data_IF_582095592831
#
_entry.id   IF_582095592831
#
_cell.length_a   1.000
_cell.length_b   1.000
_cell.length_c   1.000
_cell.angle_alpha   90.00
_cell.angle_beta   90.00
_cell.angle_gamma   90.00
#
_symmetry.space_group_name_H-M   'P 1'
#
loop_
_entity.id
_entity.type
_entity.pdbx_description
1 polymer ?
#
# COMPACT_ATOMS: atom_id res chain seq x y z
N UNK A 1 12.16 -15.54 -5.90
CA UNK A 1 12.67 -15.93 -5.06
C UNK A 1 12.97 -14.49 -3.85
N UNK A 2 13.99 -14.18 -4.96
CA UNK A 2 14.34 -12.54 -3.75
C UNK A 2 13.44 -11.93 -3.47
N UNK A 3 12.46 -11.74 -4.01
CA UNK A 3 11.14 -10.53 -3.89
C UNK A 3 10.27 -11.02 -2.59
N UNK A 4 9.58 -12.37 -2.69
CA UNK A 4 9.02 -13.44 -1.59
C UNK A 4 9.88 -13.68 -0.39
N UNK A 5 11.34 -13.53 0.08
CA UNK A 5 12.38 -13.62 0.39
C UNK A 5 12.55 -12.09 1.37
N UNK A 6 12.74 -11.22 0.58
CA UNK A 6 12.47 -9.60 1.25
C UNK A 6 11.12 -9.15 1.42
N UNK A 7 9.98 -9.50 1.23
CA UNK A 7 8.37 -9.41 1.66
C UNK A 7 8.39 -9.88 2.75
N UNK A 8 8.68 -10.80 3.42
CA UNK A 8 8.64 -11.64 4.51
C UNK A 8 9.26 -10.71 5.98
N UNK A 9 9.90 -9.62 5.66
CA UNK A 9 10.36 -8.56 6.56
C UNK A 9 11.27 -8.55 7.68
N UNK A 10 12.43 -10.14 7.16
CA UNK A 10 12.88 -10.79 7.72
C UNK A 10 14.59 -10.47 7.69
N UNK A 11 14.90 -9.89 6.44
CA UNK A 11 16.29 -9.76 5.83
C UNK A 11 15.94 -8.53 5.47
N UNK A 12 17.41 -8.01 5.69
CA UNK A 12 18.07 -6.61 4.97
C UNK A 12 18.58 -7.02 3.21
N UNK A 13 18.75 -6.49 2.79
CA UNK A 13 19.18 -5.79 1.54
C UNK A 13 20.87 -6.68 1.58
N UNK A 14 21.75 -6.29 2.05
CA UNK A 14 23.25 -6.71 2.94
C UNK A 14 22.23 -8.64 3.34
N UNK A 15 21.55 -9.18 3.73
CA UNK A 15 21.41 -10.44 4.10
C UNK A 15 21.06 -10.98 2.84
N UNK A 16 19.89 -10.34 2.20
CA UNK A 16 20.09 -10.92 0.91
C UNK A 16 21.36 -11.47 -0.24
N UNK A 17 22.32 -10.30 0.14
CA UNK A 17 23.28 -10.13 -1.09
C UNK A 17 24.08 -11.44 -0.54
N UNK A 18 24.80 -11.61 0.96
CA UNK A 18 25.61 -12.91 1.57
C UNK A 18 24.89 -14.20 0.75
N UNK A 19 23.32 -14.03 1.09
CA UNK A 19 22.92 -15.11 0.92
C UNK A 19 22.80 -15.40 -0.73
N UNK A 20 22.74 -15.05 -1.81
CA UNK A 20 22.82 -15.10 -3.16
C UNK A 20 24.39 -15.21 -3.78
N UNK A 21 25.16 -14.66 -2.47
CA UNK A 21 26.70 -14.39 -3.23
C UNK A 21 26.87 -13.63 -4.70
N UNK A 22 26.08 -12.22 -4.13
CA UNK A 22 25.64 -11.80 -5.13
C UNK A 22 25.64 -10.06 -4.84
N UNK A 23 26.03 -8.78 -5.39
CA UNK A 23 26.51 -7.40 -4.76
C UNK A 23 24.94 -7.11 -4.25
N UNK A 24 24.98 -6.12 -3.23
CA UNK A 24 23.61 -5.75 -2.71
C UNK A 24 23.53 -4.70 -3.78
N UNK A 25 23.72 -3.89 -4.56
CA UNK A 25 23.36 -3.40 -6.61
C UNK A 25 21.94 -4.49 -7.06
N UNK A 26 22.68 -5.71 -7.27
CA UNK A 26 22.65 -6.74 -7.90
C UNK A 26 21.14 -6.97 -7.14
N UNK A 27 20.78 -7.31 -5.99
CA UNK A 27 19.67 -7.22 -5.08
C UNK A 27 18.82 -6.00 -5.34
N UNK A 28 19.04 -4.65 -5.04
CA UNK A 28 18.32 -3.58 -5.52
C UNK A 28 17.52 -3.53 -6.79
N UNK A 29 18.97 -3.38 -7.43
CA UNK A 29 18.25 -4.32 -9.49
C UNK A 29 17.20 -4.99 -9.19
N UNK A 30 17.10 -6.22 -8.80
CA UNK A 30 16.43 -7.13 -8.91
C UNK A 30 15.17 -6.29 -8.21
N UNK A 31 15.14 -5.89 -6.94
CA UNK A 31 13.59 -5.79 -6.30
C UNK A 31 13.19 -4.42 -6.79
N UNK A 32 13.55 -3.68 -7.73
CA UNK A 32 13.09 -2.38 -8.38
C UNK A 32 12.70 -3.06 -9.35
N UNK A 33 12.96 -3.64 -10.32
CA UNK A 33 12.56 -4.45 -11.93
C UNK A 33 11.29 -5.00 -11.43
N UNK A 34 11.44 -5.86 -10.58
CA UNK A 34 10.09 -6.69 -10.34
C UNK A 34 8.73 -6.11 -9.48
N UNK A 35 8.92 -4.84 -9.37
CA UNK A 35 8.05 -4.03 -8.40
C UNK A 35 6.56 -3.67 -9.93
N UNK A 36 5.87 -4.12 -9.59
CA UNK A 36 4.35 -3.34 -10.46
C UNK A 36 3.39 -3.04 -9.14
N UNK A 37 3.20 -2.24 -9.46
CA UNK A 37 2.13 -1.28 -8.73
C UNK A 37 0.78 -1.60 -9.20
N UNK A 38 -0.08 -2.68 -8.50
CA UNK A 38 -1.27 -3.37 -9.31
C UNK A 38 -2.00 -3.05 -7.79
N UNK A 39 -2.65 -2.19 -7.98
CA UNK A 39 -3.77 -2.47 -6.96
C UNK A 39 -5.02 -3.91 -7.15
N UNK A 40 -4.78 -4.34 -6.04
CA UNK A 40 -6.08 -5.72 -6.61
C UNK A 40 -6.78 -5.62 -7.56
N UNK A 41 -7.80 -6.16 -8.29
CA UNK A 41 -8.82 -6.44 -8.83
C UNK A 41 -10.11 -6.24 -7.90
N UNK A 42 -11.02 -4.71 -7.42
CA UNK A 42 -11.71 -4.57 -6.69
C UNK A 42 -13.11 -5.57 -7.30
N UNK A 43 -13.71 -6.00 -6.46
CA UNK A 43 -15.10 -6.49 -6.51
C UNK A 43 -15.87 -6.01 -5.90
N UNK A 44 -17.04 -5.35 -6.65
CA UNK A 44 -18.08 -4.84 -5.95
C UNK A 44 -18.70 -5.23 -5.25
N UNK A 45 -18.67 -4.81 -3.81
CA UNK A 45 -19.18 -5.42 -2.62
C UNK A 45 -19.30 -4.13 -1.74
N UNK A 46 -20.42 -4.21 -0.70
CA UNK A 46 -20.40 -3.55 0.21
C UNK A 46 -18.95 -3.53 1.58
N UNK A 47 -18.27 -2.09 1.67
CA UNK A 47 -17.27 -2.55 2.92
C UNK A 47 -17.28 -1.31 3.83
N UNK A 48 -16.63 -2.01 5.31
CA UNK A 48 -16.52 -1.36 5.73
C UNK A 48 -14.82 -0.74 5.68
N UNK A 49 -15.06 0.46 5.82
CA UNK A 49 -13.44 1.15 5.18
C UNK A 49 -12.24 1.56 6.54
N UNK A 50 -11.53 1.40 6.40
CA UNK A 50 -10.62 1.66 7.18
C UNK A 50 -9.61 2.67 7.20
N UNK A 51 -9.12 3.96 7.54
CA UNK A 51 -8.50 4.35 6.75
C UNK A 51 -7.57 4.99 7.41
N UNK A 52 -6.11 5.66 7.09
CA UNK A 52 -5.06 6.02 8.22
C UNK A 52 -3.81 6.49 7.12
N UNK A 53 -2.85 6.91 8.45
CA UNK A 53 -2.08 7.51 7.23
C UNK A 53 -0.66 7.07 8.28
N UNK A 54 0.52 6.31 7.47
CA UNK A 54 1.78 5.77 7.98
C UNK A 54 2.68 6.93 7.41
N UNK A 55 3.21 7.78 8.48
CA UNK A 55 4.18 8.36 8.26
C UNK A 55 5.62 7.41 7.96
N UNK A 56 6.64 7.84 7.33
CA UNK A 56 8.35 7.59 7.15
C UNK A 56 8.71 8.60 7.58
N UNK A 57 9.87 9.22 8.40
CA UNK A 57 11.02 10.27 8.43
C UNK A 57 9.93 11.69 8.12
N UNK A 58 10.53 12.75 8.12
CA UNK A 58 10.26 14.01 7.45
C UNK A 58 9.01 14.45 6.53
N UNK A 59 8.85 13.83 5.59
CA UNK A 59 8.52 14.07 4.27
C UNK A 59 7.94 13.19 3.07
N UNK A 60 7.25 11.63 3.76
CA UNK A 60 7.19 10.76 3.17
C UNK A 60 6.37 10.05 4.25
N UNK A 61 4.41 9.74 3.24
CA UNK A 61 3.69 9.07 4.47
C UNK A 61 2.90 8.58 3.34
N UNK A 62 2.00 7.09 3.66
CA UNK A 62 1.16 6.49 2.96
C UNK A 62 -0.06 6.80 3.23
N UNK A 63 -1.05 7.30 3.31
CA UNK A 63 -2.42 7.06 2.85
C UNK A 63 -3.08 5.67 2.31
N UNK A 64 -3.56 4.99 3.80
CA UNK A 64 -4.31 3.74 3.12
C UNK A 64 -5.44 3.54 3.18
N UNK A 65 -6.22 3.33 2.50
CA UNK A 65 -7.82 2.57 2.52
C UNK A 65 -7.62 0.88 2.28
N UNK A 66 -8.35 0.69 3.64
CA UNK A 66 -8.35 -0.92 3.49
C UNK A 66 -9.87 -1.36 4.30
N UNK A 67 -10.05 -2.82 3.34
CA UNK A 67 -11.65 -3.41 4.24
C UNK A 67 -11.58 -3.95 5.45
N UNK A 68 -12.02 -3.36 6.48
CA UNK A 68 -12.30 -3.71 7.69
C UNK A 68 -12.08 -5.28 8.17
N UNK A 69 -13.00 -5.99 7.25
CA UNK A 69 -13.32 -7.32 7.85
C UNK A 69 -11.95 -8.30 6.35
N UNK A 70 -11.88 -8.08 5.66
CA UNK A 70 -11.20 -8.76 4.69
C UNK A 70 -9.56 -8.55 5.02
N UNK A 71 -8.72 -7.40 5.39
CA UNK A 71 -7.96 -6.74 5.70
C UNK A 71 -6.78 -6.29 4.29
N UNK A 72 -7.79 -6.72 3.12
CA UNK A 72 -7.43 -6.37 1.59
C UNK A 72 -7.47 -4.73 1.66
N UNK A 73 -6.30 -4.18 0.68
CA UNK A 73 -5.41 -2.92 0.46
C UNK A 73 -6.52 -2.43 -0.46
N UNK A 74 -7.89 -1.69 -0.69
CA UNK A 74 -8.53 -1.25 -1.66
C UNK A 74 -8.07 0.50 -1.95
N UNK A 75 -7.01 0.73 -1.47
CA UNK A 75 -6.79 2.02 -2.26
C UNK A 75 -5.38 2.32 -1.30
N UNK A 76 -4.99 3.02 -1.69
CA UNK A 76 -3.66 3.79 -1.34
C UNK A 76 -3.18 5.20 -1.71
N UNK A 77 -2.28 5.84 -1.20
CA UNK A 77 -1.78 6.86 -2.00
C UNK A 77 -0.47 7.29 -1.18
N UNK A 78 1.04 7.77 -1.84
CA UNK A 78 2.06 8.32 -1.30
C UNK A 78 1.71 9.78 -1.31
N UNK A 79 1.92 10.33 0.04
CA UNK A 79 1.83 11.78 0.25
C UNK A 79 3.46 11.95 0.60
N UNK A 80 3.70 13.64 0.28
CA UNK A 80 5.30 14.04 0.94
C UNK A 80 4.98 14.82 1.84
N UNK A 81 3.82 15.53 2.70
CA UNK A 81 3.13 16.23 3.17
C UNK A 81 2.04 15.50 4.18
N UNK A 82 1.69 16.41 4.86
CA UNK A 82 0.55 16.38 6.16
C UNK A 82 -0.74 16.12 5.35
N UNK A 83 -1.27 14.94 5.91
CA UNK A 83 -2.66 14.59 4.96
C UNK A 83 -3.61 15.82 5.25
N UNK A 84 -4.24 15.54 4.13
CA UNK A 84 -5.50 16.66 4.00
C UNK A 84 -6.68 15.64 3.59
N UNK A 85 -7.73 16.41 3.91
CA UNK A 85 -9.03 15.96 3.69
C UNK A 85 -9.39 15.45 2.53
N UNK A 86 -8.32 16.48 1.44
CA UNK A 86 -8.52 16.26 -0.20
C UNK A 86 -8.06 15.04 -0.66
N UNK A 87 -7.09 13.96 0.47
CA UNK A 87 -6.43 13.20 0.33
C UNK A 87 -7.16 11.92 0.73
N UNK A 88 -8.33 12.08 1.43
CA UNK A 88 -9.23 11.13 1.89
C UNK A 88 -10.43 10.94 0.40
N UNK A 89 -10.46 12.43 0.33
CA UNK A 89 -11.77 11.90 -1.01
C UNK A 89 -11.17 11.76 -2.33
N UNK A 90 -9.71 11.65 -2.29
CA UNK A 90 -9.62 11.29 -4.07
C UNK A 90 -9.66 10.07 -3.68
N UNK A 91 -9.16 9.21 -2.64
CA UNK A 91 -9.80 7.30 -2.03
C UNK A 91 -10.62 7.27 -2.09
N UNK A 92 -12.02 7.75 -1.65
CA UNK A 92 -13.05 7.73 -1.69
C UNK A 92 -14.09 7.80 -2.88
N UNK A 93 -13.54 8.58 -3.78
CA UNK A 93 -13.99 9.04 -5.26
C UNK A 93 -13.50 8.05 -6.28
N UNK A 94 -12.17 7.59 -5.92
CA UNK A 94 -11.92 6.10 -6.26
C UNK A 94 -12.94 4.61 -6.24
N UNK A 95 -12.71 4.76 -4.63
CA UNK A 95 -13.45 3.27 -4.34
C UNK A 95 -15.43 3.90 -4.69
N UNK A 96 -15.66 5.00 -5.49
CA UNK A 96 -17.16 5.00 -5.79
C UNK A 96 -17.14 6.09 -6.88
N UNK A 97 -16.88 5.23 -8.07
CA UNK A 97 -16.80 6.42 -9.39
C UNK A 97 -17.90 6.79 -9.92
N UNK A 98 -19.13 5.84 -9.14
CA UNK A 98 -20.89 6.15 -9.73
C UNK A 98 -21.79 6.11 -8.59
N UNK A 99 -21.18 6.45 -7.34
CA UNK A 99 -22.10 6.72 -6.32
C UNK A 99 -22.93 5.22 -5.74
N UNK A 100 -22.64 4.27 -6.93
CA UNK A 100 -23.44 3.66 -6.94
C UNK A 100 -23.12 2.12 -5.57
N UNK A 101 -22.16 2.10 -4.93
CA UNK A 101 -21.44 1.29 -4.10
C UNK A 101 -22.39 1.85 -2.63
N UNK A 102 -23.19 0.93 -2.31
CA UNK A 102 -23.52 1.28 -1.02
C UNK A 102 -22.75 1.25 0.21
N UNK A 103 -21.99 2.45 0.66
CA UNK A 103 -21.08 2.43 1.80
C UNK A 103 -21.93 2.44 2.89
N UNK A 104 -22.21 1.14 3.46
CA UNK A 104 -22.77 1.27 4.78
C UNK A 104 -22.09 2.08 6.26
N UNK A 105 -21.21 2.21 6.08
CA UNK A 105 -20.86 3.62 7.19
C UNK A 105 -19.26 3.51 6.68
N UNK A 106 -18.62 4.99 7.03
CA UNK A 106 -17.43 4.97 6.91
C UNK A 106 -16.95 5.77 8.79
N UNK A 107 -16.21 4.61 9.02
CA UNK A 107 -15.54 4.50 10.44
C UNK A 107 -13.74 5.80 10.33
N UNK A 108 -13.86 6.67 11.22
CA UNK A 108 -12.90 7.41 11.38
C UNK A 108 -12.46 7.28 12.75
N UNK A 109 -11.20 6.41 13.14
CA UNK A 109 -10.06 6.77 14.21
C UNK A 109 -9.26 6.95 14.68
#
# INVERSE_FOLDING_TARGET
MVNIRYSKGNLTIKDLSEEYGVSTRTIYRKLTRSYKEELPGLLIRPVVVLMDVTYWGRNFGVVIMKDSLSGNVLWYKFINRHERLEDYKEGITYLNPNRSLGFLSVVWQ
#
